data_IF_383239869666
#
_entry.id   IF_383239869666
#
_cell.length_a   1.000
_cell.length_b   1.000
_cell.length_c   1.000
_cell.angle_alpha   90.00
_cell.angle_beta   90.00
_cell.angle_gamma   90.00
#
_symmetry.space_group_name_H-M   'P 1'
#
loop_
_entity.id
_entity.type
_entity.pdbx_description
1 polymer ?
#
# COMPACT_ATOMS: atom_id res chain seq x y z
N UNK A 1 -40.50 -6.27 -26.42
CA UNK A 1 -40.94 -7.83 -26.38
C UNK A 1 -40.05 -8.50 -27.69
N UNK A 2 -39.29 -8.94 -27.99
CA UNK A 2 -38.03 -9.34 -29.11
C UNK A 2 -36.77 -9.02 -28.57
N UNK A 3 -35.77 -9.40 -27.85
CA UNK A 3 -34.52 -9.76 -28.13
C UNK A 3 -33.98 -10.70 -27.23
N UNK A 4 -34.96 -12.34 -27.04
CA UNK A 4 -34.32 -12.96 -26.45
C UNK A 4 -33.99 -14.13 -27.68
N UNK A 5 -33.53 -13.82 -28.56
CA UNK A 5 -32.88 -15.42 -29.80
C UNK A 5 -31.84 -15.18 -30.03
N UNK A 6 -30.69 -15.02 -29.21
CA UNK A 6 -29.81 -14.78 -30.36
C UNK A 6 -28.10 -15.69 -29.22
N UNK A 7 -28.85 -16.56 -28.55
CA UNK A 7 -27.99 -18.03 -26.86
C UNK A 7 -28.18 -19.35 -27.43
N UNK A 8 -29.26 -19.11 -28.49
CA UNK A 8 -29.61 -20.43 -28.75
C UNK A 8 -28.90 -21.67 -29.86
N UNK A 9 -27.58 -20.52 -30.73
CA UNK A 9 -27.24 -21.44 -31.77
C UNK A 9 -25.96 -21.20 -31.32
N UNK A 10 -24.93 -21.12 -30.47
CA UNK A 10 -23.73 -21.28 -29.82
C UNK A 10 -23.56 -22.00 -29.17
N UNK A 11 -24.64 -23.01 -29.05
CA UNK A 11 -24.08 -24.37 -28.31
C UNK A 11 -24.33 -25.33 -28.65
N UNK A 12 -25.10 -25.43 -30.34
CA UNK A 12 -25.17 -27.00 -30.86
C UNK A 12 -24.12 -27.28 -31.33
N UNK A 13 -22.63 -26.90 -31.69
CA UNK A 13 -21.75 -26.95 -32.04
C UNK A 13 -20.86 -28.07 -31.06
N UNK A 14 -20.86 -28.41 -29.81
CA UNK A 14 -20.19 -29.30 -28.81
C UNK A 14 -20.85 -30.54 -28.25
N UNK A 15 -21.86 -31.11 -29.01
CA UNK A 15 -22.04 -32.33 -28.31
C UNK A 15 -22.03 -33.83 -30.36
N UNK A 16 -21.46 -35.01 -30.47
CA UNK A 16 -20.95 -35.81 -31.24
C UNK A 16 -20.44 -35.72 -32.09
N UNK A 17 -18.84 -35.58 -31.88
CA UNK A 17 -18.47 -37.36 -32.45
C UNK A 17 -17.55 -37.66 -31.63
N UNK A 18 -18.13 -38.69 -30.41
CA UNK A 18 -17.40 -39.36 -30.08
C UNK A 18 -17.56 -40.73 -30.91
N UNK A 19 -16.37 -40.96 -31.99
CA UNK A 19 -16.15 -42.56 -32.66
C UNK A 19 -14.86 -42.97 -31.17
N UNK A 20 -15.04 -44.67 -31.43
CA UNK A 20 -14.21 -45.19 -30.09
C UNK A 20 -12.97 -45.82 -31.19
N UNK A 21 -11.59 -45.96 -29.88
CA UNK A 21 -10.78 -46.92 -29.74
C UNK A 21 -9.79 -46.10 -30.74
N UNK A 22 -8.54 -45.85 -30.18
CA UNK A 22 -7.14 -46.45 -30.16
C UNK A 22 -6.16 -46.17 -29.41
N UNK A 23 -5.33 -46.61 -28.74
CA UNK A 23 -3.93 -45.81 -28.62
C UNK A 23 -3.64 -45.21 -27.18
N UNK A 24 -3.43 -46.15 -25.97
CA UNK A 24 -2.11 -45.25 -25.00
C UNK A 24 -1.02 -45.65 -25.68
N UNK A 25 -0.52 -45.02 -26.58
CA UNK A 25 0.99 -45.01 -26.85
C UNK A 25 1.38 -43.93 -28.08
N UNK A 26 1.31 -42.75 -27.92
CA UNK A 26 2.36 -42.37 -28.48
C UNK A 26 2.17 -40.68 -28.03
N UNK A 27 3.32 -40.44 -27.08
CA UNK A 27 4.02 -38.57 -26.79
C UNK A 27 3.84 -37.93 -28.15
N UNK A 28 3.81 -36.99 -28.38
CA UNK A 28 4.61 -36.57 -29.65
C UNK A 28 6.14 -36.01 -29.60
N UNK A 29 7.12 -36.35 -30.29
CA UNK A 29 8.30 -35.83 -30.04
C UNK A 29 8.46 -34.46 -30.49
N UNK A 30 8.10 -33.73 -29.14
CA UNK A 30 8.24 -32.08 -29.44
C UNK A 30 9.34 -31.54 -28.71
N UNK A 31 8.85 -31.46 -27.48
CA UNK A 31 9.13 -30.88 -26.36
C UNK A 31 10.57 -30.64 -25.60
N UNK A 32 11.59 -30.38 -26.04
CA UNK A 32 12.82 -30.85 -25.76
C UNK A 32 12.91 -30.01 -23.73
N UNK A 33 13.59 -31.12 -22.80
CA UNK A 33 13.54 -30.80 -21.78
C UNK A 33 14.16 -29.21 -21.40
N UNK A 34 14.89 -28.58 -22.27
CA UNK A 34 15.12 -27.23 -22.11
C UNK A 34 14.05 -26.09 -22.79
N UNK A 35 12.62 -26.62 -23.40
CA UNK A 35 11.92 -25.69 -23.47
C UNK A 35 10.66 -26.07 -22.51
N UNK A 36 10.77 -27.05 -21.27
CA UNK A 36 10.00 -27.39 -20.07
C UNK A 36 10.72 -26.78 -19.20
N UNK A 37 11.79 -26.64 -18.74
CA UNK A 37 12.69 -26.16 -18.10
C UNK A 37 12.25 -23.98 -18.39
N UNK A 38 12.35 -23.98 -19.65
CA UNK A 38 12.40 -22.76 -19.70
C UNK A 38 10.30 -22.23 -19.62
N UNK A 39 9.74 -22.93 -19.69
CA UNK A 39 7.78 -22.92 -19.34
C UNK A 39 8.06 -22.50 -17.73
N UNK A 40 8.91 -23.93 -17.14
CA UNK A 40 8.46 -23.98 -15.67
C UNK A 40 9.46 -22.54 -14.77
N UNK A 41 10.98 -21.97 -15.49
CA UNK A 41 10.95 -20.96 -14.81
C UNK A 41 10.84 -19.72 -15.10
N UNK A 42 9.90 -19.46 -16.06
CA UNK A 42 8.95 -18.26 -16.62
C UNK A 42 7.60 -18.31 -15.57
N UNK A 43 6.82 -19.55 -15.13
CA UNK A 43 5.71 -19.90 -14.19
C UNK A 43 6.69 -18.96 -13.05
N UNK A 44 7.76 -19.81 -12.85
CA UNK A 44 8.33 -19.11 -11.15
C UNK A 44 8.63 -17.74 -11.15
N UNK A 45 8.90 -17.25 -12.24
CA UNK A 45 9.19 -15.90 -12.27
C UNK A 45 8.20 -15.20 -12.46
N UNK A 46 7.71 -15.91 -13.03
CA UNK A 46 5.82 -14.72 -12.54
C UNK A 46 5.47 -14.86 -11.21
N UNK A 47 5.38 -15.83 -10.36
CA UNK A 47 5.24 -15.83 -9.03
C UNK A 47 5.89 -15.41 -8.51
N UNK A 48 7.45 -15.16 -8.36
CA UNK A 48 8.18 -14.46 -7.53
C UNK A 48 8.31 -12.66 -7.66
N UNK A 49 7.56 -12.36 -9.05
CA UNK A 49 7.01 -10.71 -9.49
C UNK A 49 5.71 -11.35 -9.02
N UNK A 50 4.87 -11.68 -8.62
CA UNK A 50 3.53 -11.39 -7.55
C UNK A 50 3.88 -10.94 -6.11
N UNK A 51 4.98 -11.68 -5.64
CA UNK A 51 5.65 -11.31 -4.22
C UNK A 51 6.09 -9.17 -4.00
N UNK A 52 6.42 -9.03 -5.11
CA UNK A 52 6.99 -7.62 -5.52
C UNK A 52 5.84 -6.77 -5.96
N UNK A 53 4.53 -6.74 -5.80
CA UNK A 53 3.80 -5.67 -6.08
C UNK A 53 3.55 -4.84 -5.24
N UNK A 54 4.50 -4.83 -3.96
CA UNK A 54 4.68 -3.47 -3.42
C UNK A 54 4.57 -2.21 -4.63
N UNK A 55 3.55 -2.15 -5.59
CA UNK A 55 3.14 -0.53 -6.59
C UNK A 55 3.20 0.36 -5.29
N UNK A 56 4.26 1.43 -5.01
CA UNK A 56 4.25 2.65 -4.02
C UNK A 56 3.14 3.31 -5.12
N UNK A 57 1.86 3.04 -4.53
CA UNK A 57 0.91 3.64 -5.46
C UNK A 57 0.61 5.52 -5.39
N UNK A 58 0.93 5.72 -6.51
CA UNK A 58 0.75 7.18 -6.76
C UNK A 58 -0.12 7.67 -6.95
N UNK A 59 -0.98 8.54 -6.10
CA UNK A 59 -2.43 8.82 -6.23
C UNK A 59 -2.83 9.07 -7.69
N UNK A 60 -2.23 9.68 -8.48
CA UNK A 60 -1.99 9.52 -9.92
C UNK A 60 -2.64 8.68 -10.78
N UNK A 61 -2.10 7.52 -10.59
CA UNK A 61 -2.29 6.16 -11.27
C UNK A 61 -3.51 5.96 -10.39
N UNK A 62 -3.76 5.50 -9.47
CA UNK A 62 -5.32 5.50 -9.15
C UNK A 62 -6.20 6.44 -9.32
N UNK A 63 -6.00 7.35 -10.08
CA UNK A 63 -7.05 8.22 -10.61
C UNK A 63 -7.43 8.20 -12.03
N UNK A 64 -6.15 8.00 -12.88
CA UNK A 64 -6.39 7.65 -14.07
C UNK A 64 -6.75 5.70 -14.18
N UNK A 65 -6.59 5.02 -13.67
CA UNK A 65 -7.31 3.69 -13.57
C UNK A 65 -8.64 3.80 -13.13
N UNK A 66 -8.94 4.47 -12.24
CA UNK A 66 -10.73 4.72 -11.95
C UNK A 66 -11.32 5.88 -13.33
N UNK A 67 -10.66 6.49 -13.87
CA UNK A 67 -11.06 6.63 -15.42
C UNK A 67 -11.47 6.00 -15.76
N UNK A 68 -10.60 5.09 -16.56
CA UNK A 68 -10.46 4.06 -17.11
C UNK A 68 -11.78 3.04 -16.41
N UNK A 69 -11.95 2.90 -15.76
CA UNK A 69 -12.64 2.20 -14.94
C UNK A 69 -14.35 2.53 -15.34
N UNK A 70 -14.37 3.72 -15.50
CA UNK A 70 -15.74 3.99 -15.97
C UNK A 70 -16.15 4.18 -16.94
N UNK A 71 -15.29 4.36 -17.83
CA UNK A 71 -14.86 3.97 -19.59
C UNK A 71 -15.39 2.62 -20.24
N UNK A 72 -14.31 1.87 -19.45
CA UNK A 72 -14.64 0.47 -20.12
C UNK A 72 -14.65 -1.15 -19.21
N UNK A 73 -15.14 -0.65 -18.14
CA UNK A 73 -15.11 -1.55 -16.84
C UNK A 73 -14.44 -2.37 -16.09
N UNK A 74 -14.37 -3.15 -15.24
CA UNK A 74 -13.65 -3.79 -14.26
C UNK A 74 -13.09 -4.89 -15.28
N UNK A 75 -13.40 -5.41 -15.96
CA UNK A 75 -12.61 -6.59 -16.51
C UNK A 75 -11.89 -6.38 -17.41
N UNK A 76 -11.85 -5.00 -18.07
CA UNK A 76 -11.36 -4.71 -19.30
C UNK A 76 -10.08 -4.24 -18.60
N UNK A 77 -10.12 -3.14 -17.83
CA UNK A 77 -8.73 -2.54 -16.56
C UNK A 77 -7.75 -3.82 -16.14
N UNK A 78 -8.71 -4.60 -15.46
CA UNK A 78 -7.73 -5.95 -14.86
C UNK A 78 -6.93 -6.30 -15.55
N UNK A 79 -7.17 -6.48 -17.06
CA UNK A 79 -6.34 -7.08 -18.03
C UNK A 79 -5.00 -6.36 -18.33
N UNK A 80 -5.16 -4.93 -18.61
CA UNK A 80 -4.38 -3.56 -18.97
C UNK A 80 -3.52 -3.72 -17.79
N UNK A 81 -4.53 -3.39 -16.65
CA UNK A 81 -3.46 -2.63 -15.62
C UNK A 81 -2.91 -3.98 -14.99
N UNK A 82 -3.36 -5.16 -14.79
CA UNK A 82 -2.27 -6.52 -13.80
C UNK A 82 -2.79 -6.07 -12.75
N UNK A 83 -3.93 -5.40 -11.78
CA UNK A 83 -4.11 -5.46 -10.67
C UNK A 83 -5.16 -6.36 -10.64
N UNK A 84 -4.91 -6.85 -9.15
CA UNK A 84 -6.04 -7.81 -8.45
C UNK A 84 -7.43 -6.95 -8.55
N UNK A 85 -8.88 -7.47 -8.82
CA UNK A 85 -9.72 -6.79 -9.11
C UNK A 85 -10.22 -6.73 -7.83
N UNK A 86 -9.79 -7.19 -6.50
CA UNK A 86 -9.84 -6.53 -4.79
C UNK A 86 -9.59 -5.11 -4.82
N UNK A 87 -8.80 -4.93 -5.33
CA UNK A 87 -7.41 -3.17 -5.26
C UNK A 87 -8.46 -2.39 -6.08
N UNK A 88 -9.20 -2.61 -7.34
CA UNK A 88 -9.90 -1.65 -7.83
C UNK A 88 -11.00 -2.04 -8.03
N UNK A 89 -11.81 -2.68 -6.43
CA UNK A 89 -12.98 -2.73 -5.97
C UNK A 89 -13.00 -1.18 -4.76
N UNK A 90 -11.47 -1.58 -3.99
CA UNK A 90 -11.48 -0.57 -3.43
C UNK A 90 -11.29 0.44 -3.59
N UNK A 91 -10.55 1.22 -4.76
CA UNK A 91 -10.02 2.41 -5.42
C UNK A 91 -11.43 2.99 -5.86
N UNK A 92 -11.93 2.11 -6.76
CA UNK A 92 -13.97 2.47 -6.89
C UNK A 92 -14.39 3.23 -5.72
N UNK A 93 -14.30 2.46 -4.50
CA UNK A 93 -14.97 3.19 -2.90
C UNK A 93 -13.93 4.09 -2.63
N UNK A 94 -13.28 4.47 -2.72
CA UNK A 94 -12.68 5.71 -2.25
C UNK A 94 -12.37 6.39 -3.39
N UNK A 95 -12.75 6.82 -4.73
CA UNK A 95 -11.90 7.75 -5.18
C UNK A 95 -12.23 9.10 -5.00
N UNK A 96 -12.84 9.29 -4.07
CA UNK A 96 -13.41 10.82 -3.59
C UNK A 96 -12.17 10.84 -2.19
N UNK A 97 -11.39 9.81 -1.68
CA UNK A 97 -10.27 9.95 -0.61
C UNK A 97 -9.08 10.31 -1.53
N UNK A 98 -8.93 9.53 -2.87
CA UNK A 98 -8.13 9.56 -3.43
C UNK A 98 -7.94 11.25 -4.31
N UNK A 99 -8.67 11.63 -4.66
CA UNK A 99 -8.99 12.81 -5.20
C UNK A 99 -8.29 14.03 -3.78
N UNK A 100 -8.40 13.57 -2.62
CA UNK A 100 -8.00 14.75 -1.99
C UNK A 100 -6.54 14.09 -1.46
N UNK A 101 -5.63 15.10 -1.43
CA UNK A 101 -4.11 14.46 -0.99
C UNK A 101 -4.03 14.01 0.51
N UNK A 102 -4.03 12.59 0.84
CA UNK A 102 -3.56 12.32 1.78
C UNK A 102 -3.70 13.11 3.02
N UNK A 103 -3.54 13.75 3.82
CA UNK A 103 -3.32 14.29 5.22
C UNK A 103 -2.39 13.29 5.75
N UNK A 104 -1.30 13.74 5.91
CA UNK A 104 -0.02 12.50 6.08
C UNK A 104 -0.81 11.41 7.26
N UNK A 105 -0.85 9.91 6.57
CA UNK A 105 -1.54 8.85 7.33
C UNK A 105 -0.02 8.54 8.41
N UNK A 106 0.88 9.15 8.33
CA UNK A 106 2.17 8.96 8.90
C UNK A 106 2.06 9.37 10.46
N UNK A 107 1.29 10.40 10.75
CA UNK A 107 1.01 10.69 11.87
C UNK A 107 0.06 10.32 12.56
N UNK A 108 -0.53 9.09 11.94
CA UNK A 108 -1.55 8.10 12.65
C UNK A 108 -0.80 7.02 13.12
N UNK A 109 -0.23 6.54 12.69
CA UNK A 109 0.73 5.48 13.04
C UNK A 109 1.95 5.45 13.69
N UNK A 110 1.74 6.44 14.98
CA UNK A 110 3.04 7.12 16.23
C UNK A 110 2.69 6.45 17.72
N UNK A 111 3.53 6.10 18.36
CA UNK A 111 3.23 6.18 19.77
C UNK A 111 2.36 7.83 20.21
N UNK A 112 1.07 7.60 20.35
CA UNK A 112 0.76 9.32 21.06
C UNK A 112 1.85 9.75 22.10
N UNK A 113 1.83 11.38 21.89
CA UNK A 113 2.74 11.90 22.80
C UNK A 113 2.13 12.04 23.93
N UNK A 114 2.62 10.75 24.95
CA UNK A 114 1.84 11.55 26.50
C UNK A 114 1.52 12.60 27.39
N UNK A 115 2.56 13.28 27.01
CA UNK A 115 2.83 14.88 27.90
C UNK A 115 2.57 15.96 26.71
N UNK A 116 1.72 16.07 26.09
CA UNK A 116 2.15 17.26 24.79
C UNK A 116 1.84 18.29 25.15
N UNK A 117 0.87 18.69 26.84
CA UNK A 117 0.95 19.86 27.04
C UNK A 117 2.67 20.58 27.72
N UNK A 118 3.29 19.58 28.37
CA UNK A 118 4.58 19.78 28.90
C UNK A 118 5.63 20.24 27.83
N UNK A 119 5.39 19.23 26.93
CA UNK A 119 5.92 19.47 25.38
C UNK A 119 5.92 20.56 24.97
N UNK A 120 4.69 21.39 24.27
CA UNK A 120 4.26 22.54 24.10
C UNK A 120 4.81 23.88 24.96
N UNK A 121 4.86 23.34 26.25
CA UNK A 121 5.81 24.44 27.36
C UNK A 121 6.67 24.35 27.06
N UNK A 122 7.84 23.66 26.93
CA UNK A 122 8.77 23.12 26.58
C UNK A 122 9.63 23.92 25.06
N UNK A 123 8.48 23.48 24.28
CA UNK A 123 8.82 24.15 22.95
C UNK A 123 8.86 26.15 23.18
N UNK A 124 8.06 26.46 23.74
CA UNK A 124 7.61 27.64 23.82
C UNK A 124 9.37 28.31 24.66
N UNK A 125 9.03 27.77 25.88
CA UNK A 125 10.27 28.46 26.42
C UNK A 125 11.68 28.08 25.56
N UNK A 126 11.86 27.17 24.65
CA UNK A 126 13.32 27.19 23.89
C UNK A 126 12.94 28.22 22.85
N UNK A 127 12.03 28.74 21.96
CA UNK A 127 11.61 29.92 21.42
C UNK A 127 12.04 31.00 21.80
N UNK A 128 11.17 31.23 22.86
CA UNK A 128 11.85 32.49 23.64
C UNK A 128 13.33 33.09 24.23
N UNK A 129 14.59 31.55 24.35
CA UNK A 129 15.81 31.82 24.68
C UNK A 129 16.22 32.01 23.26
N UNK A 130 15.94 31.59 22.26
CA UNK A 130 16.30 31.58 20.95
C UNK A 130 16.05 32.95 20.35
N UNK A 131 15.03 33.42 20.44
CA UNK A 131 14.46 34.86 20.48
C UNK A 131 15.61 35.91 20.79
N UNK A 132 15.73 35.91 22.30
CA UNK A 132 16.34 36.29 22.87
C UNK A 132 17.84 36.30 23.21
N UNK A 133 18.79 35.53 22.19
CA UNK A 133 19.80 35.70 21.72
C UNK A 133 20.65 34.31 22.40
N UNK A 134 19.89 33.46 23.77
CA UNK A 134 20.35 32.99 24.63
C UNK A 134 20.63 31.22 23.75
N UNK A 135 22.20 31.05 23.85
CA UNK A 135 22.33 29.64 23.60
C UNK A 135 21.88 28.54 24.56
N UNK A 136 21.03 27.83 24.02
CA UNK A 136 20.55 27.00 24.95
C UNK A 136 21.32 25.52 24.51
N UNK A 137 21.94 24.75 25.57
CA UNK A 137 22.82 23.94 25.17
C UNK A 137 21.13 22.32 25.36
N UNK A 138 22.00 21.56 25.20
CA UNK A 138 21.05 20.26 25.26
C UNK A 138 21.32 19.27 26.08
N UNK A 139 21.77 19.91 27.87
CA UNK A 139 21.67 19.91 29.18
C UNK A 139 21.35 21.00 29.95
N UNK A 140 20.38 22.16 28.99
CA UNK A 140 19.84 23.06 29.41
C UNK A 140 18.02 22.74 29.01
N UNK A 141 18.04 21.79 27.79
CA UNK A 141 16.56 21.43 27.18
C UNK A 141 16.39 20.38 28.01
N UNK A 142 17.22 19.32 28.58
CA UNK A 142 16.90 18.12 29.70
C UNK A 142 16.76 18.59 31.37
N UNK A 143 17.36 19.54 31.72
CA UNK A 143 17.01 20.21 32.89
C UNK A 143 15.64 21.46 32.94
N UNK A 144 15.19 22.05 32.07
CA UNK A 144 14.24 22.55 31.74
C UNK A 144 13.02 21.43 31.84
N UNK A 145 12.95 20.46 31.22
CA UNK A 145 12.11 19.23 30.85
C UNK A 145 11.69 18.55 32.14
N UNK A 146 12.81 18.20 32.85
CA UNK A 146 12.55 17.77 33.88
C UNK A 146 11.75 18.74 35.33
N UNK A 147 11.91 19.73 34.81
CA UNK A 147 11.40 20.71 35.97
C UNK A 147 9.71 21.00 35.55
N UNK A 148 9.95 21.08 33.85
CA UNK A 148 8.21 21.31 33.77
C UNK A 148 7.30 19.94 34.38
N UNK A 149 8.10 18.82 34.01
CA UNK A 149 7.39 17.51 34.14
C UNK A 149 7.08 17.48 35.87
N UNK A 150 8.12 17.83 36.64
CA UNK A 150 7.86 17.83 38.54
C UNK A 150 7.03 19.06 38.73
N UNK A 151 6.72 19.88 37.49
CA UNK A 151 5.52 20.99 38.29
C UNK A 151 4.80 20.41 37.95
N UNK A 152 4.20 19.46 36.69
CA UNK A 152 3.16 18.74 36.22
C UNK A 152 2.72 17.61 36.81
N UNK A 153 3.19 17.28 38.26
CA UNK A 153 3.29 16.28 38.92
C UNK A 153 3.78 14.85 38.12
N UNK A 154 4.78 14.71 37.20
CA UNK A 154 5.59 13.65 36.67
C UNK A 154 6.93 13.96 37.17
N UNK A 155 7.39 12.93 38.37
CA UNK A 155 7.81 12.59 38.55
C UNK A 155 8.76 11.29 38.18
N UNK A 156 8.19 10.77 37.24
CA UNK A 156 9.08 9.65 36.85
C UNK A 156 9.90 9.51 35.63
N UNK A 157 9.50 10.85 34.61
CA UNK A 157 10.65 11.62 33.67
C UNK A 157 11.90 11.85 34.09
N UNK A 158 12.62 11.06 33.27
CA UNK A 158 13.92 11.29 33.59
C UNK A 158 15.06 11.72 32.59
N UNK A 159 14.12 12.44 31.22
CA UNK A 159 14.96 13.41 30.52
C UNK A 159 16.24 12.78 29.53
N UNK A 160 16.23 11.59 29.48
CA UNK A 160 16.93 10.42 28.61
C UNK A 160 17.79 11.27 27.54
N UNK A 161 18.69 10.79 27.46
CA UNK A 161 19.41 11.06 26.18
C UNK A 161 18.50 10.35 24.80
N UNK A 162 18.37 9.33 24.87
CA UNK A 162 17.10 8.75 23.91
C UNK A 162 15.67 9.66 23.59
N UNK A 163 15.42 10.26 24.91
CA UNK A 163 14.19 11.32 24.39
C UNK A 163 14.67 12.61 23.85
N UNK A 164 15.80 12.96 24.54
CA UNK A 164 16.15 14.25 23.90
C UNK A 164 16.59 14.29 22.28
N UNK A 165 17.19 13.04 22.07
CA UNK A 165 17.62 13.00 20.68
C UNK A 165 16.23 12.89 19.81
N UNK A 166 14.80 12.37 20.32
CA UNK A 166 13.79 12.31 19.62
C UNK A 166 13.09 13.72 19.87
N UNK A 167 13.27 14.57 20.78
CA UNK A 167 12.58 15.73 21.03
C UNK A 167 13.25 16.73 19.86
N UNK A 168 14.31 16.89 19.81
CA UNK A 168 15.67 18.01 18.76
C UNK A 168 15.40 17.11 17.50
N UNK A 169 14.60 16.26 17.06
CA UNK A 169 14.52 16.11 15.59
C UNK A 169 13.15 16.07 14.77
#
# INVERSE_FOLDING_TARGET
MNDELDLRENLQFFENEAGPSEGLDSLPPGITPAISKFIQQAIADTVQAQSKNKIDDPSAFKLKVAKELEEKGKHHAAWIFHVNKKRFRKWCRDTDKLATPAKQMAARWGRKVCFQDIDEELIKWFQERRTAGICVTGKGVKYEALQLHKQHGNQNFRASNGWYLKFVK
#
